data_IF_296581842688
#
_entry.id   IF_296581842688
#
_cell.length_a   1.000
_cell.length_b   1.000
_cell.length_c   1.000
_cell.angle_alpha   90.00
_cell.angle_beta   90.00
_cell.angle_gamma   90.00
#
_symmetry.space_group_name_H-M   'P 1'
#
loop_
_entity.id
_entity.type
_entity.pdbx_description
1 polymer ?
#
# COMPACT_ATOMS: atom_id res chain seq x y z
N UNK A 1 -1.77 -4.07 15.59
CA UNK A 1 -2.39 -2.98 15.47
C UNK A 1 -1.67 -1.63 15.73
N UNK A 2 -0.81 -1.51 16.64
CA UNK A 2 0.01 -0.26 16.86
C UNK A 2 1.29 -0.43 15.60
N UNK A 3 1.71 -1.71 15.23
CA UNK A 3 2.91 -1.87 14.03
C UNK A 3 1.97 -0.82 12.80
N UNK A 4 0.53 -1.44 12.51
CA UNK A 4 0.11 -1.22 11.23
C UNK A 4 -0.14 0.38 11.87
N UNK A 5 -0.63 0.94 12.82
CA UNK A 5 -0.76 2.61 12.40
C UNK A 5 0.40 3.51 12.48
N UNK A 6 1.27 3.00 12.94
CA UNK A 6 2.90 3.89 12.97
C UNK A 6 2.96 3.30 11.49
N UNK A 7 3.09 2.13 10.86
CA UNK A 7 3.12 2.55 9.02
C UNK A 7 2.36 3.41 8.25
N UNK A 8 1.56 3.70 8.70
CA UNK A 8 0.49 4.42 8.54
C UNK A 8 0.45 6.24 8.36
N UNK A 9 1.29 5.68 9.89
CA UNK A 9 1.45 7.27 10.16
C UNK A 9 3.21 7.77 9.85
N UNK A 10 3.91 6.85 9.59
CA UNK A 10 5.45 7.10 9.09
C UNK A 10 4.98 7.34 7.47
N UNK A 11 4.25 6.77 6.81
CA UNK A 11 4.04 7.39 5.07
C UNK A 11 3.40 8.04 4.74
N UNK A 12 2.01 9.38 6.10
CA UNK A 12 2.08 10.50 5.71
C UNK A 12 3.11 11.34 5.79
N UNK A 13 4.15 11.01 6.84
CA UNK A 13 5.26 11.60 7.41
C UNK A 13 6.36 11.93 5.92
N UNK A 14 6.10 10.63 5.16
CA UNK A 14 7.11 10.40 4.08
C UNK A 14 6.35 10.96 2.74
N UNK A 15 5.05 11.72 2.74
CA UNK A 15 4.58 12.44 2.09
C UNK A 15 3.38 11.81 1.48
N UNK A 16 3.19 10.37 1.82
CA UNK A 16 1.90 9.97 1.09
C UNK A 16 0.61 10.92 0.99
N UNK A 17 -0.53 10.73 0.03
CA UNK A 17 -1.83 11.06 -0.06
C UNK A 17 -2.64 10.10 0.57
N UNK A 18 -3.75 10.73 1.77
CA UNK A 18 -4.37 9.56 2.14
C UNK A 18 -6.15 9.62 1.52
N UNK A 19 -5.89 8.62 0.28
CA UNK A 19 -7.50 8.69 -0.46
C UNK A 19 -8.38 8.52 1.08
N UNK A 20 -8.11 7.58 1.80
CA UNK A 20 -9.60 6.94 2.58
C UNK A 20 -8.85 6.27 4.05
N UNK A 21 -9.34 6.51 4.75
CA UNK A 21 -9.11 5.61 6.46
C UNK A 21 -7.61 6.00 6.66
N UNK A 22 -7.38 4.88 7.45
CA UNK A 22 -5.65 5.47 7.76
C UNK A 22 -5.71 5.74 9.86
N UNK A 23 -7.00 5.18 9.94
CA UNK A 23 -7.72 5.79 11.80
C UNK A 23 -8.38 4.64 12.21
N UNK A 24 -8.54 4.44 13.50
CA UNK A 24 -9.74 3.68 13.92
C UNK A 24 -11.00 3.94 13.51
N UNK A 25 -11.48 3.62 13.07
CA UNK A 25 -12.98 3.71 13.29
C UNK A 25 -14.18 4.37 14.77
N UNK A 26 -14.56 5.85 14.57
CA UNK A 26 -14.67 6.40 15.74
C UNK A 26 -15.96 5.72 16.58
N UNK A 27 -16.68 4.87 15.91
CA UNK A 27 -17.70 4.17 17.03
C UNK A 27 -17.51 2.66 17.14
N UNK A 28 -16.28 2.38 16.92
CA UNK A 28 -15.47 1.37 17.56
C UNK A 28 -14.23 1.17 18.24
N UNK A 29 -15.03 1.52 19.91
CA UNK A 29 -13.68 2.14 21.28
C UNK A 29 -13.45 1.19 21.67
N UNK A 30 -13.63 -0.35 21.30
CA UNK A 30 -12.77 -1.29 21.65
C UNK A 30 -12.73 -2.07 20.69
N UNK A 31 -11.66 -3.29 21.25
CA UNK A 31 -10.53 -4.16 19.52
C UNK A 31 -9.87 -3.18 19.22
N UNK A 32 -8.81 -4.20 18.38
CA UNK A 32 -7.90 -3.46 17.38
C UNK A 32 -8.14 -3.29 16.19
N UNK A 33 -9.34 -2.55 16.12
CA UNK A 33 -10.22 -1.87 14.39
C UNK A 33 -9.06 -1.21 14.07
N UNK A 34 -8.87 -0.96 12.59
CA UNK A 34 -8.32 -0.15 11.87
C UNK A 34 -8.98 0.12 10.51
N UNK A 35 -9.60 1.12 10.19
CA UNK A 35 -10.13 1.27 8.71
C UNK A 35 -9.49 0.81 7.59
N UNK A 36 -10.03 0.14 6.53
CA UNK A 36 -9.37 -0.10 5.33
C UNK A 36 -8.98 1.20 4.94
N UNK A 37 -7.50 1.22 4.38
CA UNK A 37 -6.80 2.39 4.10
C UNK A 37 -6.39 2.20 2.36
N UNK A 38 -7.00 3.26 2.06
CA UNK A 38 -5.32 3.51 0.37
C UNK A 38 -4.86 4.61 0.49
N UNK A 39 -3.49 4.63 0.20
CA UNK A 39 -2.67 5.18 0.18
C UNK A 39 -2.07 5.61 -0.95
N UNK A 40 -1.85 6.91 -2.01
CA UNK A 40 -1.16 7.38 -2.96
C UNK A 40 0.16 7.42 -2.33
N UNK A 41 1.56 6.57 -3.15
CA UNK A 41 2.44 6.83 -2.47
C UNK A 41 3.83 6.57 -3.61
N UNK A 42 5.26 7.16 -3.37
CA UNK A 42 6.42 7.31 -4.07
C UNK A 42 7.32 5.40 -3.82
N UNK A 43 7.61 4.86 -4.41
CA UNK A 43 8.09 3.57 -4.21
C UNK A 43 9.10 3.80 -3.98
N UNK A 44 9.87 4.88 -3.33
CA UNK A 44 11.21 4.91 -2.67
C UNK A 44 10.88 5.05 -0.96
N UNK A 45 9.31 4.89 -0.45
CA UNK A 45 8.72 4.98 0.86
C UNK A 45 8.99 3.77 1.14
N UNK A 46 8.63 3.71 2.65
CA UNK A 46 9.27 2.41 3.89
C UNK A 46 7.64 1.80 3.20
N UNK A 47 6.59 2.04 3.31
CA UNK A 47 5.21 1.48 3.11
C UNK A 47 5.33 0.55 1.48
N UNK A 48 5.91 1.27 0.45
CA UNK A 48 5.82 0.61 -0.20
C UNK A 48 6.66 -0.96 -0.21
N UNK A 49 7.98 -0.81 0.66
CA UNK A 49 8.60 -1.72 0.60
C UNK A 49 8.57 -2.99 1.42
N UNK A 50 8.00 -2.32 2.94
CA UNK A 50 7.78 -3.44 3.85
C UNK A 50 6.25 -4.01 3.55
N UNK A 51 5.96 -4.85 4.24
CA UNK A 51 5.01 -5.73 4.47
C UNK A 51 4.12 -5.11 5.88
N UNK A 52 2.90 -4.48 5.48
CA UNK A 52 2.61 -4.01 6.40
C UNK A 52 1.58 -4.78 7.16
N UNK A 53 0.99 -6.01 6.78
CA UNK A 53 0.11 -7.34 6.85
C UNK A 53 -1.30 -6.42 8.38
N UNK A 54 -1.82 -5.24 7.71
CA UNK A 54 -3.04 -4.62 7.75
C UNK A 54 -4.26 -4.33 6.78
N UNK A 55 -4.91 -3.63 6.82
CA UNK A 55 -6.28 -3.82 6.13
C UNK A 55 -5.62 -2.26 5.27
N UNK A 56 -4.53 -1.95 4.44
CA UNK A 56 -4.04 -0.71 3.79
C UNK A 56 -3.50 -1.48 2.63
N UNK A 57 -3.56 -0.47 1.56
CA UNK A 57 -3.53 -0.58 0.11
C UNK A 57 -2.91 0.30 0.10
N UNK A 58 -1.34 -0.13 -0.72
CA UNK A 58 -0.30 1.44 -1.21
C UNK A 58 -0.39 1.32 -2.48
N UNK A 59 -0.21 2.23 -3.31
CA UNK A 59 -0.34 2.59 -5.07
C UNK A 59 0.61 3.55 -5.21
N UNK A 60 0.92 2.92 -6.48
CA UNK A 60 1.53 4.12 -7.68
C UNK A 60 0.97 3.79 -9.12
N UNK A 61 1.31 4.80 -9.73
CA UNK A 61 1.42 4.83 -11.46
C UNK A 61 2.27 4.76 -12.17
N UNK A 62 2.02 3.88 -13.26
CA UNK A 62 3.21 3.87 -14.41
C UNK A 62 2.82 3.82 -16.02
N UNK A 63 3.30 4.05 -16.75
CA UNK A 63 2.64 4.56 -18.03
C UNK A 63 3.30 3.35 -19.26
N UNK A 64 4.50 2.50 -18.73
CA UNK A 64 4.45 1.54 -19.73
C UNK A 64 4.64 0.38 -18.93
N UNK A 65 4.70 -1.13 -19.93
CA UNK A 65 4.88 -2.03 -19.25
C UNK A 65 6.11 -2.36 -18.66
N UNK A 66 7.36 -1.85 -19.13
CA UNK A 66 8.38 -2.04 -18.45
C UNK A 66 8.37 -1.28 -17.26
N UNK A 67 7.92 -0.18 -17.31
CA UNK A 67 8.20 0.62 -15.59
C UNK A 67 7.19 -0.57 -14.66
N UNK A 68 5.61 -1.29 -15.19
CA UNK A 68 4.98 -1.72 -14.39
C UNK A 68 6.27 -2.97 -14.15
N UNK A 69 6.87 -4.01 -14.60
CA UNK A 69 7.68 -4.77 -13.97
C UNK A 69 8.77 -4.29 -13.39
N UNK A 70 9.43 -3.52 -13.56
CA UNK A 70 10.37 -2.77 -12.60
C UNK A 70 9.73 -2.75 -11.16
N UNK A 71 9.10 -1.77 -11.44
CA UNK A 71 8.12 -1.38 -10.42
C UNK A 71 8.13 -2.53 -9.57
N UNK A 72 7.09 -4.02 -9.89
CA UNK A 72 6.64 -5.17 -9.50
C UNK A 72 7.72 -5.57 -8.73
N UNK A 73 8.79 -5.71 -9.65
CA UNK A 73 10.17 -6.85 -9.15
C UNK A 73 11.16 -5.50 -7.98
N UNK A 74 10.62 -4.64 -8.07
CA UNK A 74 11.46 -3.46 -7.14
C UNK A 74 10.97 -4.17 -5.51
N UNK A 75 11.07 -5.12 -5.31
CA UNK A 75 10.85 -5.88 -3.89
C UNK A 75 11.41 -6.92 -3.73
N UNK A 76 12.03 -7.52 -2.35
CA UNK A 76 12.72 -8.33 -1.16
C UNK A 76 12.21 -9.75 -1.74
N UNK A 77 10.65 -9.81 -1.81
CA UNK A 77 9.70 -10.84 -1.28
C UNK A 77 9.36 -11.05 -3.08
N UNK A 78 8.71 -12.44 -3.01
CA UNK A 78 8.32 -12.74 -4.43
C UNK A 78 7.07 -14.54 -4.23
N UNK A 79 5.98 -14.03 -3.27
CA UNK A 79 5.12 -14.99 -2.70
C UNK A 79 3.92 -15.17 -4.07
N UNK A 80 3.28 -14.19 -4.60
CA UNK A 80 2.56 -13.48 -5.96
C UNK A 80 2.28 -12.17 -6.48
N UNK A 81 1.61 -12.58 -7.57
CA UNK A 81 1.20 -11.17 -8.27
C UNK A 81 0.16 -11.67 -8.72
N UNK A 82 -0.67 -10.59 -9.47
CA UNK A 82 -1.73 -10.11 -10.59
C UNK A 82 -1.43 -9.41 -11.59
N UNK A 83 -1.92 -9.89 -12.40
CA UNK A 83 -1.85 -8.78 -13.68
C UNK A 83 -3.15 -9.01 -14.14
N UNK A 84 -3.83 -7.36 -14.49
CA UNK A 84 -4.99 -7.41 -15.43
C UNK A 84 -5.02 -6.61 -16.26
N UNK A 85 -5.33 -7.59 -17.70
CA UNK A 85 -5.37 -6.73 -18.79
C UNK A 85 -6.78 -7.49 -19.83
N UNK A 86 -7.03 -6.66 -20.85
CA UNK A 86 -7.70 -7.92 -21.55
C UNK A 86 -7.03 -8.08 -22.90
N UNK A 87 -5.93 -7.39 -22.98
CA UNK A 87 -4.97 -8.27 -23.89
C UNK A 87 -4.16 -9.43 -23.15
N UNK A 88 -4.07 -10.56 -24.07
CA UNK A 88 -3.74 -12.04 -23.12
C UNK A 88 -2.21 -11.89 -24.08
N UNK A 89 -1.20 -11.30 -24.69
CA UNK A 89 0.24 -11.32 -25.05
C UNK A 89 1.00 -9.96 -23.99
N UNK A 90 -0.05 -9.85 -23.32
CA UNK A 90 0.68 -8.79 -21.39
C UNK A 90 1.49 -10.42 -20.60
#
# INVERSE_FOLDING_TARGET
YKKILQLISTAKDEGASVLCGGERPIHLKKGYYIEPTILSVNPSTQIWKEEVFGPVLSFTTFRTEDEAIDLANDTQYGLGGAVLSKDADV
#
